data_IF_784627361596
#
_entry.id   IF_784627361596
#
_cell.length_a   1.000
_cell.length_b   1.000
_cell.length_c   1.000
_cell.angle_alpha   90.00
_cell.angle_beta   90.00
_cell.angle_gamma   90.00
#
_symmetry.space_group_name_H-M   'P 1'
#
loop_
_entity.id
_entity.type
_entity.pdbx_description
1 polymer ?
#
# COMPACT_ATOMS: atom_id res chain seq x y z
N UNK A 1 -9.80 -5.36 3.91
CA UNK A 1 -11.04 -5.58 3.35
C UNK A 1 -9.84 -5.60 1.93
N UNK A 2 -9.39 -7.12 1.47
CA UNK A 2 -8.85 -7.25 0.56
C UNK A 2 -9.32 -7.41 -0.55
N UNK A 3 -9.12 -6.50 -1.63
CA UNK A 3 -9.49 -6.47 -3.04
C UNK A 3 -9.11 -7.30 -3.31
N UNK A 4 -10.06 -8.22 -4.14
CA UNK A 4 -9.77 -8.86 -5.36
C UNK A 4 -10.05 -8.33 -6.57
N UNK A 5 -9.03 -9.06 -7.04
CA UNK A 5 -8.34 -8.32 -7.90
C UNK A 5 -9.21 -9.05 -9.35
N UNK A 6 -10.29 -8.05 -9.70
CA UNK A 6 -11.04 -9.21 -10.63
C UNK A 6 -10.62 -9.29 -12.12
N UNK A 7 -10.65 -10.54 -12.24
CA UNK A 7 -10.06 -10.83 -13.64
C UNK A 7 -10.26 -10.05 -14.71
N UNK A 8 -11.73 -9.67 -14.64
CA UNK A 8 -12.42 -9.27 -15.69
C UNK A 8 -11.68 -7.80 -15.80
N UNK A 9 -11.31 -7.19 -14.48
CA UNK A 9 -10.92 -5.42 -14.51
C UNK A 9 -9.42 -5.99 -15.20
N UNK A 10 -8.82 -6.75 -15.22
CA UNK A 10 -7.27 -6.85 -15.91
C UNK A 10 -7.48 -6.49 -17.49
N UNK A 11 -8.08 -7.42 -18.24
CA UNK A 11 -8.54 -7.76 -19.48
C UNK A 11 -8.96 -6.46 -20.01
N UNK A 12 -9.61 -5.27 -19.08
CA UNK A 12 -10.22 -3.82 -19.63
C UNK A 12 -8.96 -3.09 -19.47
N UNK A 13 -8.17 -2.82 -18.47
CA UNK A 13 -7.55 -2.42 -17.50
C UNK A 13 -6.33 -2.32 -19.21
N UNK A 14 -5.73 -3.68 -20.18
CA UNK A 14 -4.81 -3.57 -20.55
C UNK A 14 -5.17 -2.94 -22.20
N UNK A 15 -6.67 -2.73 -22.31
CA UNK A 15 -7.10 -2.27 -22.99
C UNK A 15 -7.78 -0.74 -23.07
N UNK A 16 -7.45 0.29 -21.51
CA UNK A 16 -7.35 1.60 -21.27
C UNK A 16 -6.17 2.08 -21.16
N UNK A 17 -4.99 0.95 -21.08
CA UNK A 17 -3.68 1.43 -21.01
C UNK A 17 -3.51 1.48 -22.72
N UNK A 18 -3.42 0.41 -23.55
CA UNK A 18 -3.50 0.78 -24.51
C UNK A 18 -4.05 2.12 -25.72
N UNK A 19 -4.87 2.19 -24.93
CA UNK A 19 -5.78 3.41 -25.64
C UNK A 19 -4.95 4.84 -25.21
N UNK A 20 -4.69 4.85 -23.86
CA UNK A 20 -4.07 5.87 -23.34
C UNK A 20 -2.81 5.94 -24.09
N UNK A 21 -1.46 5.21 -24.20
CA UNK A 21 -0.66 4.99 -25.71
C UNK A 21 -0.98 5.74 -27.18
N UNK A 22 -2.02 5.68 -27.28
CA UNK A 22 -2.55 6.68 -28.58
C UNK A 22 -3.18 7.79 -27.94
N UNK A 23 -2.75 8.81 -27.06
CA UNK A 23 -2.88 9.88 -26.73
C UNK A 23 -4.70 10.16 -26.02
N UNK A 24 -5.71 8.78 -26.07
CA UNK A 24 -6.84 8.96 -26.04
C UNK A 24 -6.75 9.14 -24.06
N UNK A 25 -7.34 10.48 -24.11
CA UNK A 25 -7.44 11.58 -22.62
C UNK A 25 -8.03 10.60 -21.61
N UNK A 26 -9.73 9.83 -22.56
CA UNK A 26 -10.31 9.67 -21.50
C UNK A 26 -10.67 8.35 -21.38
N UNK A 27 -9.56 7.90 -21.81
CA UNK A 27 -9.57 6.15 -21.64
C UNK A 27 -8.42 6.36 -20.35
N UNK A 28 -7.70 7.28 -19.87
CA UNK A 28 -6.63 7.63 -18.32
C UNK A 28 -7.75 8.63 -17.65
N UNK A 29 -8.56 8.81 -17.68
CA UNK A 29 -9.76 9.34 -16.76
C UNK A 29 -10.44 8.14 -16.27
N UNK A 30 -11.10 6.83 -16.84
CA UNK A 30 -11.07 5.32 -16.31
C UNK A 30 -10.20 4.79 -15.70
N UNK A 31 -9.19 4.94 -15.63
CA UNK A 31 -7.92 5.02 -15.19
C UNK A 31 -8.01 5.32 -13.54
N UNK A 32 -7.85 6.69 -13.78
CA UNK A 32 -7.87 7.65 -12.26
C UNK A 32 -9.46 7.11 -11.54
N UNK A 33 -9.93 7.18 -11.99
CA UNK A 33 -11.52 6.62 -11.49
C UNK A 33 -11.63 4.85 -10.73
N UNK A 34 -11.09 4.26 -11.46
CA UNK A 34 -10.49 2.79 -11.15
C UNK A 34 -9.53 3.00 -9.64
N UNK A 35 -9.07 3.50 -9.94
CA UNK A 35 -7.52 3.39 -9.07
C UNK A 35 -7.41 4.72 -7.74
N UNK A 36 -8.42 5.90 -7.84
CA UNK A 36 -8.36 6.86 -7.15
C UNK A 36 -8.35 6.17 -5.67
N UNK A 37 -9.51 5.59 -5.58
CA UNK A 37 -9.85 5.31 -4.02
C UNK A 37 -8.93 4.37 -3.39
N UNK A 38 -8.11 3.36 -4.15
CA UNK A 38 -7.22 2.76 -3.68
C UNK A 38 -5.42 3.66 -3.35
N UNK A 39 -5.47 4.08 -4.40
CA UNK A 39 -4.11 5.08 -4.56
C UNK A 39 -4.21 6.54 -3.15
N UNK A 40 -5.13 6.77 -2.89
CA UNK A 40 -5.66 7.87 -2.33
C UNK A 40 -5.50 6.68 -0.56
N UNK A 41 -6.11 5.29 -0.84
CA UNK A 41 -6.13 4.87 0.72
C UNK A 41 -4.26 4.19 1.17
N UNK A 42 -3.97 4.21 0.38
CA UNK A 42 -2.48 3.48 0.46
C UNK A 42 -1.89 4.86 0.83
N UNK A 43 -1.77 5.85 0.05
CA UNK A 43 -0.95 7.08 0.66
C UNK A 43 -1.28 6.94 1.94
N UNK A 44 -2.42 7.36 2.23
CA UNK A 44 -2.91 7.47 4.02
C UNK A 44 -2.23 6.56 4.52
N UNK A 45 -2.51 5.27 4.46
CA UNK A 45 -1.95 3.91 5.38
C UNK A 45 -0.38 4.35 5.50
N UNK A 46 0.25 4.87 4.18
CA UNK A 46 1.78 5.37 4.57
C UNK A 46 2.52 6.80 5.43
N UNK A 47 1.63 7.69 5.23
CA UNK A 47 1.76 8.80 5.83
C UNK A 47 1.02 9.61 6.94
N UNK A 48 -0.14 9.07 7.04
CA UNK A 48 -1.01 8.82 8.17
C UNK A 48 -1.90 10.30 8.58
N UNK A 49 -1.71 11.28 6.77
CA UNK A 49 -2.34 12.25 6.76
C UNK A 49 -3.23 12.52 5.52
N UNK A 50 -4.68 12.76 5.97
CA UNK A 50 -5.59 12.78 4.71
C UNK A 50 -5.52 14.08 3.85
N UNK A 51 -5.09 15.32 4.08
CA UNK A 51 -5.27 15.99 3.17
C UNK A 51 -3.85 15.69 2.34
N UNK A 52 -2.81 15.54 2.92
CA UNK A 52 -1.32 15.50 2.36
C UNK A 52 -1.30 13.80 1.24
N UNK A 53 -2.21 13.03 1.82
CA UNK A 53 -2.66 11.77 0.48
C UNK A 53 -3.44 12.01 -0.02
N UNK A 54 -4.39 12.34 -0.06
CA UNK A 54 -5.26 13.38 -1.45
C UNK A 54 -4.16 14.10 -2.36
N UNK A 55 -3.43 14.66 -1.70
CA UNK A 55 -2.27 15.36 -2.77
C UNK A 55 -1.28 14.65 -3.12
N UNK A 56 -0.89 13.42 -2.49
CA UNK A 56 0.19 12.79 -2.94
C UNK A 56 -1.04 11.86 -4.13
N UNK A 57 -1.49 11.67 -3.51
CA UNK A 57 -2.65 10.64 -4.92
C UNK A 57 -2.60 11.21 -5.87
N UNK A 58 -2.86 12.75 -6.32
CA UNK A 58 -3.36 13.51 -7.07
C UNK A 58 -1.79 13.87 -8.26
N UNK A 59 -0.47 14.02 -6.99
CA UNK A 59 0.43 13.69 -7.59
C UNK A 59 0.54 12.55 -8.09
N UNK A 60 0.49 11.34 -7.98
CA UNK A 60 0.75 10.29 -8.54
C UNK A 60 0.19 9.99 -9.98
N UNK A 61 -0.93 10.39 -10.22
CA UNK A 61 -1.90 10.03 -11.44
C UNK A 61 -1.15 11.39 -12.30
N UNK A 62 -0.81 12.67 -11.95
CA UNK A 62 0.20 13.42 -12.58
C UNK A 62 1.25 13.01 -13.13
N UNK A 63 2.18 11.85 -12.30
CA UNK A 63 3.31 11.54 -12.59
C UNK A 63 3.14 10.22 -13.60
N UNK A 64 2.23 9.53 -13.64
CA UNK A 64 1.34 8.40 -13.96
C UNK A 64 1.32 8.55 -15.36
N UNK A 65 0.15 9.91 -15.56
CA UNK A 65 0.35 10.20 -16.99
C UNK A 65 1.16 10.68 -18.06
N UNK A 66 2.15 11.54 -17.21
CA UNK A 66 3.45 11.91 -17.84
C UNK A 66 4.20 10.40 -17.92
N UNK A 67 4.63 9.72 -17.58
CA UNK A 67 5.59 8.55 -17.61
C UNK A 67 5.09 7.27 -18.46
N UNK A 68 3.65 7.70 -18.70
CA UNK A 68 3.11 6.17 -19.43
C UNK A 68 3.40 5.99 -20.55
N UNK A 69 3.97 7.26 -21.68
CA UNK A 69 4.29 6.95 -22.92
C UNK A 69 5.60 5.48 -22.73
N UNK A 70 6.43 5.65 -21.57
CA UNK A 70 7.40 4.34 -21.30
C UNK A 70 7.29 3.37 -20.80
N UNK A 71 6.00 3.36 -20.28
CA UNK A 71 5.13 1.80 -19.76
C UNK A 71 5.13 0.51 -21.20
N UNK A 72 5.90 -0.40 -20.35
CA UNK A 72 6.08 -1.65 -21.37
C UNK A 72 5.29 -2.46 -21.12
N UNK A 73 4.19 -2.70 -20.15
CA UNK A 73 3.61 -3.88 -19.97
C UNK A 73 4.21 -5.05 -19.78
N UNK A 74 5.58 -5.07 -19.11
CA UNK A 74 6.80 -5.95 -18.38
C UNK A 74 6.14 -6.34 -16.62
N UNK A 75 5.13 -5.36 -16.26
CA UNK A 75 4.29 -5.84 -15.08
C UNK A 75 2.75 -5.37 -15.07
N UNK A 76 2.00 -5.54 -14.39
CA UNK A 76 0.55 -5.08 -14.53
C UNK A 76 0.59 -3.63 -14.18
N UNK A 77 -0.32 -2.55 -14.55
CA UNK A 77 -0.91 -1.14 -14.63
C UNK A 77 -0.36 -0.84 -12.81
N UNK A 78 -0.87 -1.44 -12.48
CA UNK A 78 -1.80 -1.66 -10.95
C UNK A 78 -0.04 -1.43 -10.47
N UNK A 79 0.38 -2.61 -10.54
CA UNK A 79 1.87 -2.54 -9.63
C UNK A 79 2.53 -1.32 -10.42
N UNK A 80 2.98 -1.30 -11.24
CA UNK A 80 3.33 0.41 -11.79
C UNK A 80 2.48 1.52 -11.30
N UNK A 81 1.58 1.98 -11.52
CA UNK A 81 0.99 2.66 -10.75
C UNK A 81 1.32 2.59 -9.20
N UNK A 82 1.41 1.93 -8.59
CA UNK A 82 1.69 1.72 -6.85
C UNK A 82 3.08 2.25 -6.21
N UNK A 83 4.18 2.04 -7.49
CA UNK A 83 5.46 2.05 -7.51
C UNK A 83 6.09 3.64 -7.48
N UNK A 84 4.80 4.37 -7.89
CA UNK A 84 4.85 5.92 -8.47
C UNK A 84 4.35 6.38 -6.94
N UNK A 85 3.30 5.84 -6.24
CA UNK A 85 2.69 6.15 -5.30
C UNK A 85 3.36 5.94 -4.04
N UNK A 86 4.15 5.02 -4.01
CA UNK A 86 4.94 4.39 -3.17
C UNK A 86 6.10 5.39 -2.53
N UNK A 87 6.81 5.58 -4.00
CA UNK A 87 7.81 6.36 -3.89
C UNK A 87 7.89 7.66 -3.62
N UNK A 88 6.45 8.06 -3.83
CA UNK A 88 6.20 9.69 -3.37
C UNK A 88 5.78 9.65 -2.00
N UNK A 89 5.33 9.07 -1.60
CA UNK A 89 5.01 8.78 -0.44
C UNK A 89 6.46 8.83 0.44
N UNK A 90 7.15 7.65 0.04
CA UNK A 90 8.36 7.75 0.71
C UNK A 90 9.46 8.77 0.72
N UNK A 91 9.27 9.96 -0.68
CA UNK A 91 9.62 11.17 -0.44
C UNK A 91 9.33 12.16 0.47
N UNK A 92 8.09 12.06 0.40
CA UNK A 92 7.15 13.29 1.42
C UNK A 92 7.77 12.57 2.94
N UNK A 93 7.51 11.29 3.23
CA UNK A 93 8.00 11.10 4.78
C UNK A 93 9.60 11.98 5.05
N UNK A 94 10.34 11.43 3.70
CA UNK A 94 12.11 11.67 3.82
C UNK A 94 11.82 13.56 4.17
N UNK A 95 11.08 13.84 3.77
CA UNK A 95 11.17 15.83 4.09
C UNK A 95 10.71 15.58 5.15
N UNK A 96 9.39 15.20 5.65
CA UNK A 96 8.63 15.35 6.56
C UNK A 96 8.69 15.22 8.09
N UNK A 97 9.71 14.16 7.84
CA UNK A 97 10.27 13.62 9.15
C UNK A 97 11.52 12.96 9.59
N UNK A 98 12.21 13.99 8.97
CA UNK A 98 13.87 13.33 9.34
C UNK A 98 14.26 13.29 11.07
N UNK A 99 14.92 11.51 10.54
CA UNK A 99 15.69 10.95 12.08
C UNK A 99 14.37 10.25 12.62
N UNK A 100 12.94 9.93 12.29
CA UNK A 100 12.01 8.73 12.04
C UNK A 100 12.62 7.26 10.99
N UNK A 101 14.06 6.94 11.66
CA UNK A 101 14.98 6.34 10.96
C UNK A 101 14.47 5.57 9.63
N UNK A 102 15.27 5.67 8.27
CA UNK A 102 15.53 4.52 7.33
C UNK A 102 16.32 4.24 7.42
N UNK A 103 17.28 4.12 8.84
CA UNK A 103 18.31 3.45 9.01
C UNK A 103 18.40 1.97 9.08
N UNK A 104 19.40 1.43 9.08
CA UNK A 104 19.46 -0.46 9.30
C UNK A 104 18.69 -0.47 10.83
N UNK A 105 18.17 -1.54 10.90
CA UNK A 105 17.11 -2.29 12.55
C UNK A 105 17.84 -3.34 12.29
N UNK A 106 18.95 -2.95 13.27
CA UNK A 106 19.41 -4.51 13.54
C UNK A 106 18.85 -5.80 13.78
N UNK A 107 18.91 -7.10 13.22
CA UNK A 107 18.65 -8.22 13.16
C UNK A 107 18.94 -8.95 14.41
N UNK A 108 17.89 -8.79 15.21
CA UNK A 108 17.79 -10.42 16.41
C UNK A 108 16.69 -10.85 16.59
N UNK A 109 16.31 -11.83 17.07
CA UNK A 109 15.25 -13.12 16.37
C UNK A 109 14.38 -13.06 16.57
N UNK A 110 13.41 -13.94 16.46
CA UNK A 110 12.43 -14.96 16.86
C UNK A 110 11.22 -15.58 15.51
N UNK A 111 10.81 -16.58 16.36
CA UNK A 111 10.01 -17.67 15.75
C UNK A 111 8.85 -17.66 16.02
N UNK A 112 7.89 -18.12 15.20
CA UNK A 112 6.73 -18.68 15.37
C UNK A 112 4.88 -17.91 15.12
N UNK A 113 4.29 -19.33 14.89
CA UNK A 113 3.03 -19.06 14.33
C UNK A 113 1.60 -18.81 14.74
N UNK A 114 0.65 -18.78 14.44
CA UNK A 114 -0.46 -19.17 14.32
C UNK A 114 -1.51 -17.93 13.77
N UNK A 115 -3.03 -18.82 13.35
CA UNK A 115 -4.25 -18.30 12.86
C UNK A 115 -5.04 -18.26 13.36
N UNK A 116 -6.13 -17.81 13.49
CA UNK A 116 -7.40 -18.40 13.88
C UNK A 116 -8.97 -17.16 13.09
N UNK A 117 -9.91 -17.55 12.94
CA UNK A 117 -11.30 -16.58 12.41
C UNK A 117 -12.30 -17.40 13.03
N UNK A 118 -13.50 -16.41 12.76
CA UNK A 118 -14.59 -16.58 12.02
C UNK A 118 -15.49 -15.13 12.80
N UNK A 119 -16.74 -14.94 12.35
CA UNK A 119 -17.22 -13.77 11.92
C UNK A 119 -18.92 -13.83 12.24
N UNK A 120 -19.45 -12.73 12.44
CA UNK A 120 -21.14 -12.23 12.36
C UNK A 120 -21.09 -10.98 12.60
N UNK A 121 -23.15 -10.73 12.49
CA UNK A 121 -23.03 -9.30 11.50
C UNK A 121 -23.47 -8.01 12.71
N UNK A 122 -23.15 -8.18 14.04
CA UNK A 122 -23.35 -6.96 14.92
C UNK A 122 -21.51 -6.25 14.68
N UNK A 123 -20.89 -7.27 14.03
CA UNK A 123 -19.53 -6.58 14.03
C UNK A 123 -20.05 -5.51 12.54
N UNK A 124 -20.66 -5.45 11.62
CA UNK A 124 -20.63 -4.18 11.27
C UNK A 124 -20.08 -2.38 11.38
N UNK A 125 -21.03 -2.53 12.81
CA UNK A 125 -20.55 -1.05 13.27
C UNK A 125 -19.41 -1.10 13.83
N UNK A 126 -18.72 -2.82 14.89
CA UNK A 126 -18.03 -2.79 15.61
C UNK A 126 -16.29 -2.89 13.95
N UNK A 127 -17.10 -3.17 12.44
CA UNK A 127 -16.36 -3.18 11.24
C UNK A 127 -15.44 -1.69 11.63
N UNK A 128 -16.28 -0.72 11.24
CA UNK A 128 -15.77 0.63 11.02
C UNK A 128 -15.11 1.19 12.57
N UNK A 129 -15.46 0.50 13.41
CA UNK A 129 -14.07 0.88 14.76
C UNK A 129 -12.80 -0.01 15.04
N UNK A 130 -12.90 -1.24 14.37
CA UNK A 130 -11.75 -1.93 14.33
C UNK A 130 -11.00 -1.75 12.91
N UNK A 131 -12.01 -1.24 11.84
CA UNK A 131 -10.80 -0.82 11.00
C UNK A 131 -10.24 1.13 11.06
N UNK A 132 -10.71 1.64 11.65
CA UNK A 132 -10.27 2.96 12.06
C UNK A 132 -9.21 2.29 13.24
N UNK A 133 -9.32 1.67 13.88
CA UNK A 133 -8.29 1.21 14.95
C UNK A 133 -6.79 0.47 14.44
N UNK A 134 -7.41 -0.38 13.42
CA UNK A 134 -6.67 -0.73 12.62
C UNK A 134 -5.70 0.04 11.58
N UNK A 135 -6.03 0.63 11.22
CA UNK A 135 -5.09 2.27 10.31
C UNK A 135 -4.61 3.03 11.30
N UNK A 136 -5.52 3.26 12.59
CA UNK A 136 -4.44 3.51 13.81
C UNK A 136 -3.63 2.92 14.05
N UNK A 137 -3.37 2.19 14.53
CA UNK A 137 -2.44 1.14 14.92
C UNK A 137 -1.02 0.62 13.44
N UNK A 138 -1.78 0.92 12.50
CA UNK A 138 -0.74 0.60 11.24
C UNK A 138 -0.03 1.48 11.47
N UNK A 139 -0.79 3.25 11.38
CA UNK A 139 -0.33 4.36 11.80
C UNK A 139 0.91 4.60 13.16
N UNK A 140 1.10 3.43 14.03
CA UNK A 140 1.54 3.54 14.84
C UNK A 140 3.54 2.70 14.45
N UNK A 141 3.02 2.13 13.61
CA UNK A 141 3.95 1.12 13.05
C UNK A 141 5.24 2.25 12.94
N UNK A 142 6.55 1.77 12.93
CA UNK A 142 8.13 2.52 12.10
C UNK A 142 8.09 2.67 10.49
N UNK A 143 7.85 3.74 9.78
CA UNK A 143 7.71 3.76 8.79
C UNK A 143 8.42 2.46 7.66
N UNK A 144 9.33 1.66 7.84
CA UNK A 144 9.90 0.67 6.80
C UNK A 144 8.97 -0.73 7.20
N UNK A 145 8.59 -0.77 8.59
CA UNK A 145 7.48 -2.06 8.78
C UNK A 145 6.28 -1.51 8.06
N UNK A 146 5.71 -0.33 8.26
CA UNK A 146 4.46 0.01 7.80
C UNK A 146 3.97 -0.40 6.45
N UNK A 147 5.01 0.47 5.87
CA UNK A 147 5.16 0.23 3.97
C UNK A 147 4.98 -1.34 3.76
N UNK A 148 6.25 -2.06 4.48
CA UNK A 148 6.42 -3.37 3.96
C UNK A 148 5.05 -4.02 4.21
N UNK A 149 4.29 -3.73 5.63
CA UNK A 149 3.39 -4.33 5.99
C UNK A 149 1.86 -4.12 5.55
N UNK A 150 1.76 -2.85 4.84
CA UNK A 150 0.58 -2.35 3.65
C UNK A 150 0.59 -2.95 2.53
N UNK A 151 1.84 -2.86 2.02
CA UNK A 151 1.88 -3.11 0.66
C UNK A 151 1.78 -4.78 0.48
N UNK A 152 2.51 -5.65 1.63
CA UNK A 152 1.71 -7.28 1.82
C UNK A 152 0.57 -7.19 1.75
N UNK A 153 -0.08 -7.05 2.90
CA UNK A 153 -1.11 -7.29 3.56
C UNK A 153 -2.29 -6.69 3.25
N UNK A 154 -2.15 -5.31 3.11
CA UNK A 154 -3.57 -4.34 2.40
C UNK A 154 -3.90 -4.30 1.29
N UNK A 155 -2.65 -4.29 0.17
CA UNK A 155 -2.71 -4.41 -0.86
C UNK A 155 -2.39 -5.06 -1.82
N UNK A 156 -1.83 -6.14 -0.83
CA UNK A 156 -1.92 -7.84 -1.04
C UNK A 156 -0.65 -8.70 -2.10
N UNK A 157 0.41 -7.44 -2.35
CA UNK A 157 1.07 -7.68 -3.60
C UNK A 157 2.40 -9.02 -3.43
N UNK A 158 2.66 -9.68 -4.57
CA UNK A 158 3.66 -10.92 -3.82
C UNK A 158 5.24 -9.52 -3.63
N UNK A 159 6.10 -10.54 -3.15
CA UNK A 159 7.69 -9.98 -2.94
C UNK A 159 8.87 -9.51 -3.40
N UNK A 160 8.03 -10.06 -5.07
CA UNK A 160 8.51 -9.63 -6.18
C UNK A 160 8.26 -7.89 -6.52
N UNK A 161 7.11 -8.22 -6.53
CA UNK A 161 6.29 -6.56 -7.15
C UNK A 161 6.80 -5.57 -5.86
N UNK A 162 7.13 -6.08 -4.85
CA UNK A 162 7.38 -5.17 -3.56
C UNK A 162 8.79 -5.18 -3.75
N UNK A 163 9.69 -5.79 -4.33
CA UNK A 163 11.23 -5.15 -4.69
C UNK A 163 11.01 -4.58 -5.77
N UNK A 164 10.38 -4.83 -6.54
CA UNK A 164 10.31 -3.84 -7.74
C UNK A 164 9.97 -2.22 -7.24
N UNK A 165 8.84 -2.34 -6.88
CA UNK A 165 8.36 -1.05 -6.04
C UNK A 165 9.40 -0.11 -5.04
N UNK A 166 10.10 -1.14 -3.66
CA UNK A 166 10.49 -0.39 -2.75
C UNK A 166 12.35 -0.21 -2.88
N UNK A 167 12.70 -1.48 -4.39
CA UNK A 167 14.70 -1.40 -4.36
C UNK A 167 15.21 -2.19 -3.35
N UNK A 168 14.22 -2.90 -2.55
CA UNK A 168 15.07 -3.88 -1.12
C UNK A 168 14.84 -5.05 -1.66
N UNK A 169 15.91 -6.00 -1.41
CA UNK A 169 15.89 -7.22 -1.32
C UNK A 169 14.84 -8.38 -0.70
N UNK A 170 14.50 -9.04 -1.21
CA UNK A 170 13.22 -10.08 -0.86
C UNK A 170 13.22 -10.51 0.85
N UNK A 171 14.37 -10.60 1.17
CA UNK A 171 14.60 -11.10 2.55
C UNK A 171 14.16 -10.11 3.86
N UNK A 172 14.91 -8.82 3.14
CA UNK A 172 14.97 -7.26 3.92
C UNK A 172 13.51 -7.41 4.50
N UNK A 173 12.49 -7.60 2.61
CA UNK A 173 11.00 -7.32 2.98
C UNK A 173 10.60 -8.65 4.29
N UNK A 174 10.84 -9.77 3.77
CA UNK A 174 10.07 -10.46 4.75
C UNK A 174 10.83 -10.57 6.32
N UNK A 175 11.40 -9.92 6.35
CA UNK A 175 11.83 -9.30 7.81
C UNK A 175 10.88 -7.97 8.35
N UNK A 176 10.94 -6.81 7.66
CA UNK A 176 10.12 -6.10 7.91
C UNK A 176 8.70 -6.35 7.78
N UNK A 177 7.84 -6.82 6.85
CA UNK A 177 7.06 -7.53 6.96
C UNK A 177 6.27 -8.48 8.58
N UNK A 178 7.19 -9.34 8.86
CA UNK A 178 7.20 -10.42 10.23
C UNK A 178 7.43 -9.28 11.25
N UNK A 179 8.20 -8.14 11.35
CA UNK A 179 8.19 -7.18 12.55
C UNK A 179 7.40 -6.31 12.26
N UNK A 180 6.48 -5.49 11.25
CA UNK A 180 5.50 -5.13 11.39
C UNK A 180 4.20 -6.12 11.88
N UNK A 181 3.73 -6.80 11.62
CA UNK A 181 3.03 -7.97 11.84
C UNK A 181 3.21 -8.15 13.13
N UNK A 182 3.94 -8.26 13.87
CA UNK A 182 4.13 -8.67 15.15
C UNK A 182 3.94 -6.91 15.99
N UNK A 183 4.58 -6.10 15.71
CA UNK A 183 4.08 -4.73 16.55
C UNK A 183 2.88 -4.45 16.40
N UNK A 184 2.46 -4.70 15.64
CA UNK A 184 0.25 -4.63 15.15
C UNK A 184 0.00 -5.15 15.91
N UNK A 185 0.34 -6.72 16.00
CA UNK A 185 -0.78 -7.99 16.94
C UNK A 185 -0.59 -7.72 18.16
N UNK A 186 0.93 -6.81 18.97
CA UNK A 186 1.15 -6.43 20.40
C UNK A 186 -0.19 -5.37 20.51
N UNK A 187 -0.21 -4.09 19.57
CA UNK A 187 -0.87 -3.08 19.73
C UNK A 187 -2.12 -3.45 19.66
N UNK A 188 -2.45 -4.06 18.89
CA UNK A 188 -4.03 -4.68 18.90
C UNK A 188 -4.74 -5.72 20.17
N UNK A 189 -3.44 -6.36 21.03
CA UNK A 189 -3.39 -6.87 21.69
C UNK A 189 -3.73 -5.93 22.87
N UNK A 190 -2.90 -5.36 22.69
CA UNK A 190 -3.18 -3.94 23.92
C UNK A 190 -4.73 -3.21 24.40
N UNK A 191 -5.31 -3.46 22.87
CA UNK A 191 -6.38 -2.82 23.07
C UNK A 191 -7.87 -3.67 23.45
N UNK A 192 -7.13 -5.00 23.37
CA UNK A 192 -8.28 -5.96 24.09
C UNK A 192 -7.91 -6.09 25.43
N UNK A 193 -7.19 -5.72 26.14
CA UNK A 193 -6.96 -5.52 27.77
C UNK A 193 -7.95 -4.28 28.57
N UNK A 194 -8.08 -3.24 27.75
CA UNK A 194 -8.44 -1.81 27.87
C UNK A 194 -9.79 -1.73 27.91
#
# INVERSE_FOLDING_TARGET
MAILLDPRGAADEAKLVARCLKQDQDAFGQLVERYATVIVNLAYRMVGDKTEAEDLAQETFVAAFKALPTFRAESKFSTWLYRIAANKCKDWLRVKRPGQGLQDVDIDDVQDDRVVEERTPERLLSQQQVAAELDRAIQRLPPLYREAFVLKHVEGLSYEEMQDILGVNGDTLKMRVYKGRVQLSRELAAFKEA
#
